data_IF_835248952985
#
_entry.id   IF_835248952985
#
_cell.length_a   1.000
_cell.length_b   1.000
_cell.length_c   1.000
_cell.angle_alpha   90.00
_cell.angle_beta   90.00
_cell.angle_gamma   90.00
#
_symmetry.space_group_name_H-M   'P 1'
#
loop_
_entity.id
_entity.type
_entity.pdbx_description
1 polymer ?
#
# COMPACT_ATOMS: atom_id res chain seq x y z
N UNK A 1 -6.74 9.22 24.40
CA UNK A 1 -6.77 9.81 22.89
C UNK A 1 -6.65 9.40 21.79
N UNK A 2 -7.07 9.45 20.19
CA UNK A 2 -6.54 8.86 19.17
C UNK A 2 -6.56 10.29 18.06
N UNK A 3 -5.26 10.51 17.30
CA UNK A 3 -5.03 11.09 16.67
C UNK A 3 -5.13 10.24 15.13
N UNK A 4 -5.95 11.19 14.36
CA UNK A 4 -6.28 10.71 13.26
C UNK A 4 -5.71 11.57 11.97
N UNK A 5 -5.33 11.10 10.96
CA UNK A 5 -4.41 12.09 10.05
C UNK A 5 -4.62 11.87 8.89
N UNK A 6 -5.50 12.13 8.06
CA UNK A 6 -5.53 12.11 6.85
C UNK A 6 -4.88 13.30 5.69
N UNK A 7 -4.06 12.66 4.89
CA UNK A 7 -2.95 12.60 3.42
C UNK A 7 -3.75 13.22 2.53
N UNK A 8 -4.50 13.73 1.81
CA UNK A 8 -4.84 14.18 0.80
C UNK A 8 -4.18 15.25 -0.32
N UNK A 9 -4.37 14.54 -1.71
CA UNK A 9 -3.55 15.40 -2.67
C UNK A 9 -3.62 17.31 -2.51
N UNK A 10 -4.52 17.82 -2.27
CA UNK A 10 -4.92 18.92 -2.12
C UNK A 10 -4.97 19.42 0.00
N UNK A 11 -5.39 18.68 0.79
CA UNK A 11 -5.43 19.10 1.97
C UNK A 11 -5.69 18.46 2.99
N UNK A 12 -4.43 18.14 4.02
CA UNK A 12 -4.02 17.65 4.75
C UNK A 12 -5.34 17.79 6.49
N UNK A 13 -5.87 16.87 6.75
CA UNK A 13 -7.12 17.11 7.80
C UNK A 13 -6.56 16.16 8.95
N UNK A 14 -6.35 16.69 9.80
CA UNK A 14 -5.95 16.28 11.44
C UNK A 14 -7.36 16.41 12.40
N UNK A 15 -7.65 15.22 12.80
CA UNK A 15 -8.38 14.71 14.35
C UNK A 15 -7.87 14.65 15.30
N UNK A 16 -8.20 15.10 16.79
CA UNK A 16 -8.04 14.49 17.89
C UNK A 16 -9.36 13.88 18.20
N UNK A 17 -9.60 12.81 18.93
CA UNK A 17 -11.10 12.29 19.35
C UNK A 17 -10.46 11.58 21.15
N UNK A 18 -11.22 12.05 21.73
CA UNK A 18 -11.44 11.35 23.28
C UNK A 18 -12.43 11.58 23.37
N UNK A 19 -12.52 9.65 24.28
CA UNK A 19 -14.01 9.54 25.10
C UNK A 19 -15.25 10.00 23.89
N UNK A 20 -14.51 8.97 22.52
CA UNK A 20 -15.74 9.07 21.75
C UNK A 20 -16.09 10.28 21.12
N UNK A 21 -15.55 11.68 21.41
CA UNK A 21 -15.75 13.10 20.71
C UNK A 21 -14.66 13.65 20.28
N UNK A 22 -14.84 14.30 18.94
CA UNK A 22 -13.93 15.46 18.55
C UNK A 22 -14.01 16.60 19.37
N UNK A 23 -12.12 16.30 19.86
CA UNK A 23 -12.28 17.32 21.39
C UNK A 23 -11.46 18.59 19.79
N UNK A 24 -10.87 17.85 18.98
CA UNK A 24 -10.07 19.04 17.80
C UNK A 24 -10.14 18.45 16.72
N UNK A 25 -10.14 19.15 15.88
CA UNK A 25 -9.84 19.12 14.20
C UNK A 25 -8.77 20.21 13.62
N UNK A 26 -8.46 20.58 12.55
CA UNK A 26 -7.57 20.67 11.85
C UNK A 26 -7.65 20.96 10.01
N UNK A 27 -7.51 21.45 9.19
CA UNK A 27 -7.68 21.36 7.95
C UNK A 27 -6.35 22.10 7.43
N UNK A 28 -5.25 21.31 6.48
CA UNK A 28 -4.12 22.37 5.51
C UNK A 28 -3.87 22.19 4.37
N UNK A 29 -3.62 22.97 3.85
CA UNK A 29 -3.67 22.76 2.15
C UNK A 29 -1.88 21.68 1.92
N UNK A 30 -2.46 20.77 1.66
CA UNK A 30 -1.31 20.14 0.79
C UNK A 30 -0.79 20.53 -0.44
N UNK A 31 0.46 20.62 -0.37
CA UNK A 31 1.12 20.88 -1.99
C UNK A 31 1.92 19.51 -2.23
N UNK A 32 2.46 19.32 -3.00
CA UNK A 32 3.09 17.98 -3.74
C UNK A 32 4.58 18.15 -3.22
N UNK A 33 5.29 19.43 -3.16
CA UNK A 33 6.41 19.70 -3.00
C UNK A 33 6.63 20.14 -1.67
N UNK A 34 5.38 19.97 -0.66
CA UNK A 34 5.62 20.36 0.78
C UNK A 34 4.40 19.53 1.57
N UNK A 35 3.90 18.31 1.08
CA UNK A 35 3.60 17.23 1.97
C UNK A 35 3.64 17.54 3.66
N UNK A 36 4.52 17.44 4.07
CA UNK A 36 5.13 17.98 4.94
C UNK A 36 4.93 18.74 5.94
N UNK A 37 5.19 19.72 5.01
CA UNK A 37 4.50 21.41 6.09
C UNK A 37 2.97 21.55 5.92
N UNK A 38 2.22 20.25 5.37
CA UNK A 38 0.67 20.65 5.94
C UNK A 38 0.10 19.58 7.10
N UNK A 39 1.35 18.66 6.85
CA UNK A 39 0.68 17.70 8.23
C UNK A 39 1.57 18.23 9.62
N UNK A 40 2.39 19.07 9.29
CA UNK A 40 3.20 19.74 10.85
C UNK A 40 2.21 20.98 10.91
N UNK A 41 1.65 21.66 10.12
CA UNK A 41 0.41 21.96 10.74
C UNK A 41 -0.69 22.35 10.97
N UNK A 42 -1.52 20.83 10.75
CA UNK A 42 -2.50 20.77 11.02
C UNK A 42 -2.34 19.87 12.03
N UNK A 43 -1.43 19.66 12.62
CA UNK A 43 -0.28 18.71 13.67
C UNK A 43 -0.53 20.04 14.86
N UNK A 44 0.04 20.81 14.62
CA UNK A 44 0.33 22.07 15.68
C UNK A 44 -0.99 22.11 15.83
N UNK A 45 -1.48 22.34 14.66
CA UNK A 45 -3.21 23.62 15.42
C UNK A 45 -3.89 22.40 16.23
N UNK A 46 -4.15 21.13 16.04
CA UNK A 46 -4.95 20.00 16.66
C UNK A 46 -4.30 19.58 18.20
N UNK A 47 -2.97 19.93 18.07
CA UNK A 47 -2.39 20.20 19.57
C UNK A 47 -2.05 20.91 20.66
N UNK A 48 -2.39 22.28 19.84
CA UNK A 48 -2.36 23.91 20.50
C UNK A 48 -2.16 23.34 22.20
N UNK A 49 -3.16 23.00 22.89
CA UNK A 49 -3.90 23.23 23.77
C UNK A 49 -3.91 21.21 24.57
N UNK A 50 -3.60 20.24 23.97
CA UNK A 50 -3.69 18.78 24.09
C UNK A 50 -1.88 18.59 24.91
N UNK A 51 -2.49 17.58 25.80
CA UNK A 51 -1.34 16.48 26.37
C UNK A 51 -1.11 15.44 25.82
N UNK A 52 0.15 15.42 24.90
CA UNK A 52 0.22 14.58 23.61
C UNK A 52 1.12 13.09 24.59
N UNK A 53 1.08 13.33 25.66
CA UNK A 53 1.34 12.16 25.98
C UNK A 53 -0.17 10.91 26.85
N UNK A 54 -1.24 11.95 26.22
CA UNK A 54 -2.47 10.89 26.06
C UNK A 54 -2.99 10.43 24.85
N UNK A 55 -1.77 10.22 23.81
CA UNK A 55 -2.66 10.03 22.48
C UNK A 55 -1.98 8.64 22.36
N UNK A 56 -2.88 7.98 22.59
CA UNK A 56 -2.43 6.03 22.82
C UNK A 56 -2.68 5.65 20.88
N UNK A 57 -2.92 6.18 20.36
CA UNK A 57 -2.63 6.01 18.63
C UNK A 57 -3.06 6.69 17.98
N UNK A 58 -1.79 6.65 16.97
CA UNK A 58 -2.25 7.75 15.84
C UNK A 58 -2.34 6.65 14.50
N UNK A 59 -3.91 6.98 14.02
CA UNK A 59 -4.24 6.51 12.40
C UNK A 59 -3.96 7.15 11.27
N UNK A 60 -3.22 6.60 10.11
CA UNK A 60 -2.91 7.47 9.06
C UNK A 60 -3.78 6.97 7.86
N UNK A 61 -4.62 7.85 7.06
CA UNK A 61 -4.66 7.42 5.62
C UNK A 61 -4.15 8.73 4.80
N UNK A 62 -3.67 8.16 3.46
CA UNK A 62 -3.38 9.14 2.48
C UNK A 62 -4.05 8.43 1.25
N UNK A 63 -3.97 9.59 0.54
CA UNK A 63 -3.70 9.03 -1.07
C UNK A 63 -2.18 9.16 -1.81
N UNK A 64 -1.51 9.03 -1.45
CA UNK A 64 0.01 9.33 -1.74
C UNK A 64 0.56 8.18 -3.06
N UNK A 65 0.42 6.94 -2.27
CA UNK A 65 -0.08 5.52 -3.23
C UNK A 65 -0.47 5.36 -4.26
N UNK A 66 -1.97 5.48 -4.12
CA UNK A 66 -2.39 5.63 -5.03
C UNK A 66 -2.40 6.87 -6.32
N UNK A 67 -2.52 8.09 -5.84
CA UNK A 67 -1.76 9.40 -6.77
C UNK A 67 -0.59 8.97 -7.84
N UNK A 68 0.55 8.22 -6.93
CA UNK A 68 1.99 7.56 -7.55
C UNK A 68 1.76 6.75 -8.89
N UNK A 69 0.50 5.96 -8.19
CA UNK A 69 0.14 4.57 -9.63
C UNK A 69 -0.61 5.54 -10.63
N UNK A 70 -1.38 6.25 -10.48
CA UNK A 70 -2.63 6.90 -11.18
C UNK A 70 -1.65 7.76 -12.04
N UNK A 71 -0.76 8.38 -11.34
CA UNK A 71 -0.02 9.76 -12.31
C UNK A 71 1.31 8.99 -12.66
N UNK A 72 1.48 7.58 -12.80
CA UNK A 72 2.50 7.05 -13.37
C UNK A 72 4.18 7.26 -12.54
N UNK A 73 4.36 8.01 -11.41
CA UNK A 73 5.29 8.18 -10.71
C UNK A 73 5.85 7.22 -10.13
N UNK A 74 6.03 6.39 -10.31
CA UNK A 74 6.69 4.88 -9.44
C UNK A 74 8.20 4.36 -9.69
N UNK A 75 8.72 4.19 -8.95
CA UNK A 75 10.02 3.44 -9.23
C UNK A 75 10.15 2.73 -10.46
N UNK A 76 10.86 2.21 -11.48
CA UNK A 76 11.40 1.44 -12.14
C UNK A 76 11.42 0.34 -11.36
N UNK A 77 10.49 -0.90 -11.54
CA UNK A 77 10.59 -2.53 -10.97
C UNK A 77 11.75 -3.71 -12.01
N UNK A 78 12.16 -4.15 -11.83
CA UNK A 78 12.67 -5.60 -12.27
C UNK A 78 11.49 -6.57 -12.00
N UNK A 79 10.89 -7.44 -12.90
CA UNK A 79 10.03 -8.06 -12.69
C UNK A 79 10.24 -9.39 -13.02
N UNK A 80 10.38 -10.22 -12.09
CA UNK A 80 11.03 -11.51 -12.54
C UNK A 80 9.26 -12.76 -12.34
N UNK A 81 9.61 -13.48 -13.25
CA UNK A 81 7.94 -14.64 -12.61
C UNK A 81 8.55 -15.90 -13.23
N UNK A 82 8.26 -16.79 -12.25
CA UNK A 82 7.96 -18.39 -12.76
C UNK A 82 7.13 -19.14 -12.77
N UNK A 83 6.69 -18.65 -14.23
CA UNK A 83 5.15 -19.64 -14.80
C UNK A 83 5.20 -20.49 -15.05
N UNK A 84 6.07 -21.85 -14.67
CA UNK A 84 5.83 -22.99 -15.13
C UNK A 84 5.07 -22.91 -16.61
N UNK A 85 4.99 -24.99 -17.18
CA UNK A 85 4.70 -24.92 -18.68
C UNK A 85 3.39 -24.86 -18.68
N UNK A 86 2.75 -24.24 -19.82
CA UNK A 86 1.41 -23.63 -20.77
C UNK A 86 0.96 -23.26 -20.07
N UNK A 87 1.56 -21.62 -19.25
CA UNK A 87 0.82 -20.53 -18.66
C UNK A 87 1.77 -19.03 -19.74
N UNK A 88 0.47 -18.84 -20.49
CA UNK A 88 1.10 -17.30 -21.67
C UNK A 88 0.52 -16.07 -20.89
N UNK A 89 1.64 -15.27 -20.23
CA UNK A 89 0.92 -13.93 -19.22
C UNK A 89 2.02 -12.55 -19.69
N UNK A 90 2.15 -12.62 -21.19
CA UNK A 90 2.71 -11.50 -21.78
C UNK A 90 1.89 -10.37 -21.79
N UNK A 91 0.65 -9.84 -21.81
CA UNK A 91 -0.46 -8.92 -21.38
C UNK A 91 -0.78 -8.50 -20.24
N UNK A 92 -0.40 -9.42 -18.96
CA UNK A 92 -1.08 -9.48 -17.84
C UNK A 92 -0.38 -8.42 -16.67
N UNK A 93 0.92 -8.38 -17.19
CA UNK A 93 1.31 -7.10 -16.26
C UNK A 93 1.78 -5.92 -16.90
N UNK A 94 1.83 -4.67 -16.02
CA UNK A 94 2.31 -3.84 -16.55
C UNK A 94 3.57 -3.44 -17.14
N UNK A 95 4.38 -4.11 -17.24
CA UNK A 95 6.06 -4.42 -17.71
C UNK A 95 5.90 -6.03 -18.50
N UNK A 96 7.03 -6.07 -19.38
CA UNK A 96 7.55 -7.14 -19.69
C UNK A 96 7.94 -7.89 -18.49
N UNK A 97 7.92 -8.91 -18.16
CA UNK A 97 8.34 -9.85 -16.95
C UNK A 97 9.68 -10.49 -17.37
N UNK A 98 10.54 -10.74 -17.00
CA UNK A 98 11.48 -11.02 -16.89
C UNK A 98 11.20 -12.97 -16.87
N UNK A 99 11.26 -13.64 -17.41
CA UNK A 99 10.71 -15.09 -17.31
C UNK A 99 11.79 -16.43 -16.67
N UNK A 100 11.70 -16.42 -15.71
CA UNK A 100 13.37 -17.51 -14.96
C UNK A 100 12.50 -18.83 -15.00
N UNK A 101 13.27 -19.96 -15.44
CA UNK A 101 13.19 -21.29 -14.64
C UNK A 101 12.97 -21.75 -13.74
N UNK A 102 12.44 -22.35 -13.34
CA UNK A 102 11.86 -23.28 -11.37
C UNK A 102 10.20 -23.03 -11.95
N UNK A 103 10.02 -24.20 -11.18
CA UNK A 103 8.53 -24.19 -11.04
C UNK A 103 7.78 -25.20 -9.87
N UNK A 104 6.74 -24.70 -9.44
CA UNK A 104 6.58 -25.48 -8.13
C UNK A 104 5.07 -26.00 -8.43
N UNK A 105 4.17 -27.39 -8.40
CA UNK A 105 3.26 -27.59 -9.16
C UNK A 105 2.31 -27.37 -8.41
N UNK A 106 1.28 -27.61 -8.92
CA UNK A 106 -0.38 -26.92 -7.46
C UNK A 106 -0.47 -28.13 -6.30
N UNK A 107 0.74 -29.26 -6.31
CA UNK A 107 1.04 -29.92 -4.72
C UNK A 107 1.88 -28.90 -3.75
N UNK A 108 2.45 -27.90 -4.65
CA UNK A 108 3.26 -27.48 -3.43
C UNK A 108 5.21 -27.98 -3.88
N UNK A 109 5.16 -29.47 -4.47
CA UNK A 109 6.37 -30.35 -4.86
C UNK A 109 7.26 -29.19 -6.45
N UNK A 110 8.10 -29.15 -6.02
CA UNK A 110 9.46 -28.59 -6.89
C UNK A 110 9.56 -29.38 -7.92
N UNK A 111 8.91 -29.14 -9.21
CA UNK A 111 9.39 -29.76 -10.49
C UNK A 111 10.48 -29.49 -11.06
N UNK A 112 10.71 -28.17 -10.89
CA UNK A 112 11.88 -27.79 -11.98
C UNK A 112 13.06 -26.52 -10.74
N UNK A 113 14.16 -26.85 -10.07
CA UNK A 113 14.44 -25.62 -10.09
C UNK A 113 15.32 -24.35 -10.91
N UNK A 114 15.18 -23.62 -9.74
CA UNK A 114 15.90 -22.01 -11.10
C UNK A 114 17.46 -23.06 -11.64
N UNK A 115 17.60 -23.17 -13.12
CA UNK A 115 18.73 -23.21 -13.94
C UNK A 115 19.73 -21.82 -13.92
N UNK A 116 20.09 -21.43 -12.98
CA UNK A 116 21.32 -20.27 -12.46
C UNK A 116 22.29 -19.63 -14.12
N UNK A 117 22.22 -21.17 -14.56
CA UNK A 117 23.76 -21.17 -15.75
C UNK A 117 22.79 -20.00 -16.92
N UNK A 118 21.39 -20.24 -16.88
CA UNK A 118 20.43 -19.63 -18.20
C UNK A 118 20.55 -18.00 -17.74
N UNK A 119 20.56 -17.70 -16.49
CA UNK A 119 20.25 -16.44 -15.73
C UNK A 119 20.92 -15.69 -15.06
N UNK A 120 22.56 -15.96 -15.32
CA UNK A 120 23.66 -15.42 -14.86
C UNK A 120 23.88 -14.12 -15.21
N UNK A 121 24.20 -13.79 -16.64
CA UNK A 121 24.43 -12.35 -17.56
C UNK A 121 23.01 -11.66 -17.35
N UNK A 122 21.68 -11.77 -16.40
CA UNK A 122 20.81 -11.17 -16.37
C UNK A 122 20.66 -10.51 -15.27
N UNK A 123 21.28 -11.25 -14.18
CA UNK A 123 20.92 -10.83 -12.54
C UNK A 123 22.42 -9.08 -12.96
N UNK A 124 23.40 -10.09 -12.97
CA UNK A 124 24.36 -8.87 -13.44
C UNK A 124 24.35 -7.54 -14.03
N UNK A 125 23.31 -7.58 -14.70
CA UNK A 125 22.86 -6.37 -15.57
C UNK A 125 21.44 -5.74 -14.83
N UNK A 126 21.24 -5.99 -13.83
CA UNK A 126 20.05 -5.32 -12.92
C UNK A 126 20.57 -3.45 -12.78
N UNK A 127 20.02 -3.02 -13.58
CA UNK A 127 19.80 -1.63 -13.70
C UNK A 127 18.70 -0.78 -11.96
N UNK A 128 18.06 -1.36 -11.98
CA UNK A 128 16.84 -1.15 -10.82
C UNK A 128 16.90 -2.13 -9.45
N UNK A 129 16.97 -1.21 -8.75
CA UNK A 129 16.93 -1.48 -7.10
C UNK A 129 15.57 -1.61 -6.61
N UNK A 130 14.67 -1.79 -7.01
CA UNK A 130 13.62 -2.17 -6.89
C UNK A 130 13.30 -3.75 -7.62
N UNK A 131 12.79 -4.87 -7.12
CA UNK A 131 12.48 -5.91 -7.53
C UNK A 131 11.25 -6.33 -7.15
N UNK A 132 10.02 -7.26 -8.00
CA UNK A 132 8.91 -7.89 -7.83
C UNK A 132 9.53 -9.42 -8.14
N UNK A 133 9.16 -10.04 -7.25
CA UNK A 133 9.40 -12.10 -7.75
C UNK A 133 7.91 -12.63 -7.54
N UNK A 134 7.65 -13.67 -8.38
CA UNK A 134 6.45 -14.35 -8.35
C UNK A 134 6.36 -15.72 -8.96
N UNK A 135 5.80 -16.47 -8.12
CA UNK A 135 5.59 -17.87 -8.95
C UNK A 135 4.65 -18.26 -8.88
N UNK A 136 4.09 -19.02 -9.85
CA UNK A 136 2.53 -19.49 -9.85
C UNK A 136 2.05 -20.64 -8.72
N UNK A 137 2.58 -21.40 -8.30
CA UNK A 137 2.32 -21.69 -6.97
C UNK A 137 3.01 -21.43 -5.69
N UNK A 138 3.97 -20.25 -5.91
CA UNK A 138 4.74 -20.27 -4.67
C UNK A 138 4.05 -19.84 -3.27
N UNK A 139 2.82 -19.66 -2.87
CA UNK A 139 2.16 -19.53 -2.07
C UNK A 139 1.65 -20.73 -1.18
N UNK A 140 2.41 -22.50 -2.18
CA UNK A 140 2.06 -23.65 -1.56
C UNK A 140 3.66 -24.12 -1.38
N UNK A 141 4.62 -23.50 -2.13
CA UNK A 141 6.16 -23.72 -1.32
C UNK A 141 6.91 -22.24 -2.15
N UNK A 142 7.60 -21.57 -1.03
CA UNK A 142 7.94 -20.34 -1.86
C UNK A 142 9.63 -20.26 -1.95
N UNK A 143 10.17 -21.48 -1.68
CA UNK A 143 11.10 -21.62 -2.28
C UNK A 143 12.54 -21.44 -3.14
N UNK A 144 11.81 -20.97 -4.63
CA UNK A 144 12.18 -20.53 -5.54
C UNK A 144 12.04 -19.27 -5.61
N UNK A 145 11.09 -18.67 -4.91
CA UNK A 145 11.03 -17.28 -4.99
C UNK A 145 12.38 -16.40 -3.81
N UNK A 146 12.27 -17.26 -2.74
CA UNK A 146 13.39 -17.08 -2.06
C UNK A 146 14.97 -17.52 -2.48
N UNK A 147 15.30 -18.62 -2.96
CA UNK A 147 15.92 -18.41 -3.95
C UNK A 147 16.26 -17.46 -5.04
N UNK A 148 15.26 -17.03 -5.80
CA UNK A 148 15.56 -15.54 -6.45
C UNK A 148 15.65 -14.77 -5.67
N UNK A 149 15.31 -14.50 -5.05
CA UNK A 149 15.46 -12.58 -3.90
C UNK A 149 16.91 -13.09 -3.61
N UNK A 150 17.43 -14.17 -3.06
CA UNK A 150 18.38 -14.19 -2.82
C UNK A 150 19.77 -13.72 -3.35
N UNK A 151 19.83 -14.01 -4.71
CA UNK A 151 21.05 -13.93 -6.12
C UNK A 151 20.54 -12.35 -6.21
N UNK A 152 19.00 -11.53 -6.25
CA UNK A 152 19.24 -10.24 -6.73
C UNK A 152 19.36 -9.39 -5.70
N UNK A 153 19.67 -10.19 -4.31
CA UNK A 153 20.04 -9.15 -3.09
C UNK A 153 21.19 -8.80 -3.43
N UNK A 154 22.22 -10.27 -4.07
CA UNK A 154 23.80 -10.23 -3.91
C UNK A 154 23.94 -9.17 -4.89
N UNK A 155 23.26 -9.13 -6.03
CA UNK A 155 23.30 -8.59 -7.24
C UNK A 155 23.23 -6.77 -6.75
N UNK A 156 22.64 -6.54 -5.42
CA UNK A 156 22.87 -4.95 -5.36
C UNK A 156 21.23 -4.92 -5.28
N UNK A 157 19.98 -5.23 -5.64
CA UNK A 157 19.09 -4.77 -5.18
C UNK A 157 18.59 -4.17 -4.18
N UNK A 158 17.70 -2.90 -3.83
CA UNK A 158 17.48 -3.04 -2.63
C UNK A 158 16.64 -2.93 -2.01
N UNK A 159 15.10 -3.74 -2.41
CA UNK A 159 14.09 -3.93 -2.16
C UNK A 159 13.66 -4.91 -3.11
N UNK A 160 13.04 -6.08 -2.31
CA UNK A 160 12.25 -6.93 -3.14
C UNK A 160 10.84 -7.38 -2.55
N UNK A 161 10.26 -7.61 -3.54
CA UNK A 161 9.06 -8.20 -3.27
C UNK A 161 8.25 -9.62 -3.57
N UNK A 162 7.84 -10.06 -3.07
CA UNK A 162 7.75 -11.74 -3.17
C UNK A 162 6.10 -11.78 -2.86
N UNK A 163 5.94 -12.51 -4.20
CA UNK A 163 4.08 -12.62 -4.46
C UNK A 163 3.44 -13.76 -3.55
N UNK A 164 4.10 -14.15 -2.94
CA UNK A 164 4.11 -15.49 -2.05
C UNK A 164 3.73 -14.76 -0.37
N UNK A 165 4.53 -13.51 -0.24
CA UNK A 165 4.41 -12.93 1.10
C UNK A 165 2.96 -11.97 0.87
N UNK A 166 3.20 -11.43 -0.26
CA UNK A 166 1.70 -10.17 -0.31
C UNK A 166 0.22 -11.11 0.06
N UNK A 167 0.31 -12.15 -0.44
CA UNK A 167 -1.24 -12.44 -1.25
C UNK A 167 -0.98 -13.97 -0.33
N UNK A 168 -1.62 -14.78 0.11
CA UNK A 168 -1.81 -16.12 0.07
C UNK A 168 -3.05 -16.70 -1.21
N UNK A 169 -3.33 -16.21 -1.65
CA UNK A 169 -4.36 -16.39 -3.24
C UNK A 169 -3.83 -17.19 -4.33
N UNK A 170 -4.07 -18.09 -4.62
CA UNK A 170 -3.73 -18.69 -5.62
C UNK A 170 -3.39 -18.31 -7.41
N UNK A 171 -4.22 -17.03 -6.94
CA UNK A 171 -4.59 -16.37 -8.43
C UNK A 171 -3.22 -15.37 -8.67
N UNK A 172 -2.71 -16.26 -9.50
CA UNK A 172 -0.67 -15.62 -9.72
C UNK A 172 -0.46 -14.15 -10.86
N UNK A 173 -1.13 -14.23 -11.52
CA UNK A 173 -1.22 -12.75 -12.13
C UNK A 173 -1.99 -11.72 -11.20
N UNK A 174 -2.61 -11.65 -9.94
CA UNK A 174 -3.19 -10.89 -9.57
C UNK A 174 -1.86 -10.64 -8.21
N UNK A 175 -1.41 -11.82 -7.92
CA UNK A 175 -0.59 -11.97 -7.27
C UNK A 175 0.84 -11.10 -7.50
N UNK A 176 1.47 -11.46 -8.55
CA UNK A 176 2.29 -10.47 -8.90
C UNK A 176 2.37 -9.26 -9.45
N UNK A 177 1.00 -8.87 -9.83
CA UNK A 177 0.67 -7.42 -9.84
C UNK A 177 0.80 -6.53 -8.58
N UNK A 178 0.59 -7.49 -7.50
CA UNK A 178 0.76 -6.82 -5.90
C UNK A 178 1.88 -6.61 -5.87
N UNK A 179 2.62 -7.63 -6.18
CA UNK A 179 4.37 -7.48 -5.81
C UNK A 179 4.94 -6.30 -7.04
N UNK A 180 4.20 -6.35 -7.96
CA UNK A 180 5.22 -4.79 -9.00
C UNK A 180 4.81 -3.99 -8.26
N UNK A 181 3.65 -3.35 -8.16
CA UNK A 181 3.14 -2.44 -7.45
C UNK A 181 3.48 -2.24 -6.09
N UNK A 182 3.47 -3.26 -4.72
CA UNK A 182 4.17 -2.64 -4.13
C UNK A 182 5.72 -2.51 -4.26
N UNK A 183 6.49 -3.04 -4.86
CA UNK A 183 8.13 -2.75 -5.28
C UNK A 183 7.69 -1.26 -5.87
N UNK A 184 7.10 -0.95 -7.18
CA UNK A 184 6.65 0.17 -7.83
C UNK A 184 6.66 1.73 -6.75
N UNK A 185 5.56 1.66 -5.77
CA UNK A 185 5.44 2.68 -4.59
C UNK A 185 6.52 2.72 -3.65
N UNK A 186 7.31 1.57 -3.40
CA UNK A 186 7.82 1.46 -2.44
C UNK A 186 8.97 2.53 -1.41
N UNK A 187 9.59 3.45 -2.33
CA UNK A 187 10.29 4.41 -2.21
C UNK A 187 9.26 5.50 -1.47
N UNK A 188 8.38 5.80 -2.21
CA UNK A 188 7.66 7.26 -2.22
C UNK A 188 6.94 6.47 -1.03
N UNK A 189 6.22 5.64 -0.65
CA UNK A 189 5.46 5.29 0.82
C UNK A 189 6.20 4.97 2.18
N UNK A 190 7.85 4.95 1.82
CA UNK A 190 8.58 4.86 2.53
C UNK A 190 9.39 6.54 3.55
N UNK A 191 9.25 7.18 1.70
CA UNK A 191 9.60 8.81 2.50
C UNK A 191 8.69 9.11 3.13
N UNK A 192 6.99 8.92 2.92
CA UNK A 192 5.95 9.61 3.66
C UNK A 192 6.12 8.89 4.69
N UNK A 193 6.15 7.96 5.15
CA UNK A 193 5.93 7.37 6.65
C UNK A 193 7.18 7.43 7.67
N UNK A 194 8.21 7.82 7.02
CA UNK A 194 9.30 8.71 7.45
C UNK A 194 9.27 9.87 7.71
N UNK A 195 8.49 10.98 6.65
CA UNK A 195 7.97 11.99 7.34
C UNK A 195 6.88 12.20 8.21
N UNK A 196 6.08 11.54 8.46
CA UNK A 196 4.93 11.06 9.32
C UNK A 196 5.89 10.88 10.83
N UNK A 197 6.89 9.82 11.07
CA UNK A 197 7.14 9.59 11.90
C UNK A 197 7.97 10.41 12.60
N UNK A 198 9.15 11.03 11.35
CA UNK A 198 9.75 12.41 12.19
C UNK A 198 8.64 13.88 12.57
N UNK A 199 7.53 14.17 11.42
CA UNK A 199 6.68 14.84 12.81
C UNK A 199 6.16 14.33 13.89
N UNK A 200 5.73 13.21 13.79
CA UNK A 200 5.33 12.78 15.55
C UNK A 200 6.26 13.04 16.82
N UNK A 201 7.44 12.82 16.05
CA UNK A 201 8.65 12.68 16.84
C UNK A 201 8.60 14.15 17.70
N UNK A 202 8.99 14.94 16.54
CA UNK A 202 9.49 16.15 17.02
C UNK A 202 8.21 16.92 17.72
N UNK A 203 7.54 16.13 17.89
CA UNK A 203 5.84 16.96 18.94
C UNK A 203 5.78 15.92 20.03
N UNK A 204 6.96 15.26 20.58
CA UNK A 204 7.06 14.05 21.10
C UNK A 204 5.91 13.05 21.36
N UNK A 205 5.59 12.73 20.51
CA UNK A 205 4.30 11.61 19.91
C UNK A 205 4.82 10.40 20.23
N UNK A 206 4.62 9.50 20.99
CA UNK A 206 5.62 8.36 20.98
C UNK A 206 4.10 7.18 20.73
N UNK A 207 2.70 7.28 20.70
CA UNK A 207 1.82 6.21 20.32
C UNK A 207 2.09 5.56 19.24
N UNK A 208 1.90 4.34 19.11
CA UNK A 208 1.91 3.29 17.74
C UNK A 208 1.09 4.07 16.42
N UNK A 209 1.92 4.36 15.76
CA UNK A 209 1.50 4.35 14.40
C UNK A 209 0.74 3.45 13.25
N UNK A 210 -0.56 3.18 13.02
CA UNK A 210 -1.15 2.92 11.86
C UNK A 210 -1.75 3.48 10.91
N UNK A 211 -2.00 2.61 9.90
CA UNK A 211 -2.15 2.79 8.44
C UNK A 211 -3.70 2.31 8.14
N UNK A 212 -4.46 3.03 7.64
CA UNK A 212 -5.80 2.42 6.90
C UNK A 212 -5.29 1.92 5.72
N UNK A 213 -6.31 0.56 5.68
CA UNK A 213 -6.71 -0.14 4.74
C UNK A 213 -7.66 0.39 3.56
N UNK A 214 -7.80 0.08 2.34
CA UNK A 214 -9.28 0.24 1.92
C UNK A 214 -10.22 -1.11 2.28
N UNK A 215 -10.16 -2.14 2.98
CA UNK A 215 -11.15 -2.99 3.95
C UNK A 215 -11.55 -2.33 5.07
N UNK A 216 -11.17 -1.25 5.53
CA UNK A 216 -11.55 -0.35 6.68
C UNK A 216 -10.59 -0.71 8.53
N UNK A 217 -9.90 -1.50 7.84
CA UNK A 217 -8.98 -2.57 8.61
C UNK A 217 -7.39 -1.19 9.04
N UNK A 218 -6.74 -1.81 9.93
CA UNK A 218 -5.35 -0.73 10.29
C UNK A 218 -4.31 -1.85 9.77
N UNK A 219 -3.34 -1.35 9.80
CA UNK A 219 -1.91 -2.23 9.60
C UNK A 219 -0.95 -1.29 10.86
N UNK A 220 -0.34 -2.03 11.65
CA UNK A 220 1.02 -0.99 12.26
C UNK A 220 2.09 -0.58 11.03
N UNK A 221 2.71 0.58 10.72
CA UNK A 221 3.22 1.34 9.57
C UNK A 221 4.28 0.37 9.78
N UNK A 222 5.02 -0.30 10.27
CA UNK A 222 6.31 -1.19 9.67
C UNK A 222 5.94 -2.74 9.44
N UNK A 223 4.25 -2.79 9.30
CA UNK A 223 3.97 -4.25 8.99
C UNK A 223 3.40 -3.41 7.05
N UNK A 224 3.29 -1.94 7.07
CA UNK A 224 2.34 -1.18 6.00
C UNK A 224 3.42 -1.09 4.81
N UNK A 225 4.74 -0.78 5.28
CA UNK A 225 5.97 -0.56 4.79
C UNK A 225 6.52 -1.92 3.79
N UNK A 226 6.39 -3.57 4.16
CA UNK A 226 6.07 -4.46 3.99
C UNK A 226 4.93 -4.98 2.80
N UNK A 227 4.05 -4.50 3.35
CA UNK A 227 2.64 -4.67 2.18
C UNK A 227 2.45 -3.06 1.76
N UNK A 228 2.71 -2.33 0.70
CA UNK A 228 2.40 -0.63 0.78
C UNK A 228 1.10 -1.09 -0.55
N UNK A 229 0.66 -2.07 -1.16
CA UNK A 229 -0.21 -2.12 -1.91
C UNK A 229 -1.66 -2.00 -0.72
N UNK A 230 -1.18 -2.44 0.38
CA UNK A 230 -2.61 -2.47 0.98
C UNK A 230 -2.71 -0.98 1.81
N UNK A 231 -2.28 0.04 1.54
CA UNK A 231 -2.77 1.41 1.45
C UNK A 231 -3.13 1.65 0.16
N UNK A 232 -3.38 1.58 -0.50
CA UNK A 232 -4.14 1.86 -2.20
C UNK A 232 -5.61 1.99 -1.48
N UNK A 233 -6.26 3.24 -2.07
CA UNK A 233 -7.38 3.55 -1.75
C UNK A 233 -7.84 3.64 0.08
N UNK A 234 -6.96 4.20 0.68
CA UNK A 234 -6.90 4.41 2.23
C UNK A 234 -8.39 5.77 1.98
N UNK A 235 -8.38 6.72 1.72
CA UNK A 235 -8.77 8.23 1.59
C UNK A 235 -10.32 7.52 1.37
N UNK A 236 -10.62 7.07 0.27
CA UNK A 236 -11.88 6.69 0.31
C UNK A 236 -12.83 5.79 1.58
N UNK A 237 -11.55 4.93 1.97
CA UNK A 237 -12.43 3.81 3.04
C UNK A 237 -12.17 5.20 4.23
N UNK A 238 -11.44 6.02 3.98
CA UNK A 238 -11.65 7.13 5.57
C UNK A 238 -12.95 7.51 5.30
N UNK A 239 -13.53 8.10 4.00
CA UNK A 239 -14.82 8.95 4.09
C UNK A 239 -15.68 7.67 4.10
N UNK A 240 -15.43 6.77 3.56
CA UNK A 240 -16.88 5.65 3.86
C UNK A 240 -17.08 5.05 5.33
N UNK A 241 -15.84 4.83 6.57
CA UNK A 241 -15.71 4.36 7.66
C UNK A 241 -16.12 6.01 8.61
N UNK A 242 -16.16 7.38 8.26
CA UNK A 242 -16.51 8.39 8.82
C UNK A 242 -17.89 8.86 8.54
N UNK A 243 -18.66 8.19 7.37
CA UNK A 243 -20.31 8.04 7.31
C UNK A 243 -20.86 7.23 8.38
N UNK A 244 -20.33 5.89 8.24
CA UNK A 244 -20.73 5.15 9.61
C UNK A 244 -20.42 5.36 10.34
N UNK A 245 -19.89 6.27 10.71
CA UNK A 245 -19.44 6.81 12.29
C UNK A 245 -20.68 7.74 12.58
N UNK A 246 -21.06 8.77 11.54
CA UNK A 246 -21.76 9.60 11.75
C UNK A 246 -23.16 9.13 11.61
N UNK A 247 -23.78 8.13 11.69
CA UNK A 247 -24.95 7.55 11.16
C UNK A 247 -25.13 6.87 9.81
N UNK A 248 -24.74 5.55 9.29
CA UNK A 248 -24.73 5.33 8.01
C UNK A 248 -26.30 5.42 7.36
N UNK A 249 -26.59 5.65 6.62
CA UNK A 249 -27.74 6.08 5.95
C UNK A 249 -29.05 4.66 5.68
N UNK A 250 -29.47 4.02 6.39
CA UNK A 250 -30.50 2.94 6.13
C UNK A 250 -31.33 2.97 5.38
N UNK A 251 -31.30 3.49 4.20
CA UNK A 251 -32.05 3.48 2.68
C UNK A 251 -30.95 3.39 1.83
N UNK A 252 -31.43 3.39 0.55
CA UNK A 252 -30.27 3.32 -0.46
C UNK A 252 -29.65 4.05 -0.77
N UNK A 253 -28.32 4.91 -0.48
CA UNK A 253 -28.10 5.59 -1.13
C UNK A 253 -26.58 5.93 -1.58
N UNK A 254 -26.24 6.74 -1.81
CA UNK A 254 -24.77 7.18 -2.65
C UNK A 254 -24.47 8.25 -2.23
N UNK A 255 -22.73 8.20 -1.31
CA UNK A 255 -22.33 9.13 -0.56
C UNK A 255 -21.25 9.37 -2.16
N UNK A 256 -20.83 10.65 -1.96
CA UNK A 256 -19.93 11.56 -3.50
C UNK A 256 -19.13 12.64 -2.31
N UNK A 257 -17.74 11.93 -2.51
CA UNK A 257 -16.62 12.62 -2.00
C UNK A 257 -16.19 13.17 -3.07
N UNK A 258 -16.18 14.84 -3.01
CA UNK A 258 -15.23 15.75 -4.01
C UNK A 258 -14.50 16.51 -3.94
N UNK A 259 -13.47 15.60 -4.26
CA UNK A 259 -12.07 16.19 -3.96
C UNK A 259 -11.29 17.46 -5.00
N UNK A 260 -10.33 17.81 -4.73
CA UNK A 260 -9.79 18.31 -6.02
C UNK A 260 -9.01 17.54 -6.68
N UNK A 261 -8.91 16.44 -6.76
CA UNK A 261 -8.24 15.50 -7.77
C UNK A 261 -9.65 14.67 -8.57
N UNK A 262 -10.00 13.99 -7.34
CA UNK A 262 -10.23 12.94 -7.82
C UNK A 262 -11.97 12.94 -7.11
N UNK A 263 -12.97 12.15 -7.23
CA UNK A 263 -14.47 11.99 -6.92
C UNK A 263 -14.67 10.61 -6.50
N UNK A 264 -14.73 10.30 -4.94
CA UNK A 264 -14.89 8.91 -4.38
C UNK A 264 -16.23 8.99 -4.25
N UNK A 265 -17.16 7.66 -4.71
CA UNK A 265 -18.06 6.94 -4.79
C UNK A 265 -18.22 5.87 -3.65
N UNK A 266 -19.14 6.00 -3.10
CA UNK A 266 -19.65 4.58 -1.96
C UNK A 266 -21.03 4.49 -2.52
N UNK A 267 -21.86 3.09 -2.66
CA UNK A 267 -22.88 2.91 -2.51
C UNK A 267 -23.53 2.02 -1.29
N UNK A 268 -24.50 2.63 -0.64
CA UNK A 268 -25.14 1.79 0.67
C UNK A 268 -25.98 1.32 0.68
N UNK A 269 -26.67 0.42 1.56
CA UNK A 269 -27.75 -0.62 1.28
C UNK A 269 -28.17 -1.32 3.02
N UNK A 270 -28.93 -0.92 3.43
CA UNK A 270 -29.37 -1.15 4.95
C UNK A 270 -28.32 -0.83 6.28
N UNK A 271 -27.64 0.35 5.92
CA UNK A 271 -26.52 0.96 6.41
C UNK A 271 -25.33 0.46 6.25
N UNK A 272 -25.06 -0.29 5.80
CA UNK A 272 -23.89 -1.10 5.12
C UNK A 272 -23.36 -0.31 4.06
N UNK A 273 -21.80 -0.32 3.63
CA UNK A 273 -21.63 -0.23 2.23
C UNK A 273 -20.99 -1.25 1.31
N UNK A 274 -21.55 -1.11 0.26
CA UNK A 274 -21.31 -2.27 -0.88
C UNK A 274 -19.51 -2.11 -1.33
N UNK A 275 -19.20 -3.14 -0.57
CA UNK A 275 -18.11 -3.95 -1.16
C UNK A 275 -17.47 -4.42 -2.22
N UNK A 276 -16.27 -4.16 -3.05
CA UNK A 276 -16.44 -5.00 -4.22
C UNK A 276 -15.54 -6.18 -3.54
N UNK A 277 -16.06 -7.71 -4.22
CA UNK A 277 -15.82 -8.70 -3.95
C UNK A 277 -14.43 -9.30 -4.46
N UNK A 278 -13.85 -8.43 -5.77
CA UNK A 278 -12.87 -8.85 -6.57
C UNK A 278 -11.54 -7.81 -6.51
N UNK A 279 -11.64 -6.91 -5.43
CA UNK A 279 -10.50 -6.17 -5.47
C UNK A 279 -10.69 -4.42 -6.35
N UNK A 280 -9.65 -3.24 -6.63
CA UNK A 280 -9.70 -2.41 -7.40
C UNK A 280 -8.86 -2.60 -8.80
N UNK A 281 -9.22 -2.07 -9.62
CA UNK A 281 -8.11 -1.89 -11.11
C UNK A 281 -7.70 -0.57 -10.94
N UNK A 282 -6.12 -0.93 -10.57
CA UNK A 282 -5.22 0.03 -10.52
C UNK A 282 -4.90 0.24 -11.80
N UNK A 283 -4.61 1.59 -12.62
CA UNK A 283 -3.47 1.91 -13.56
C UNK A 283 -4.28 1.40 -14.89
N UNK A 284 -5.81 1.31 -15.12
CA UNK A 284 -6.52 0.62 -16.52
C UNK A 284 -6.31 -0.16 -16.26
#
# INVERSE_FOLDING_TARGET
MLLGIDVGGTFTDAVLIGRGTIIAQAKRKTTHEAVLQGILEALDEVLQEQEVYNIERVVISSTIVTNALTEGRTDPVFLAVMTGPGMNVSKSFPVEPYYVSGYVDHRGKITARIDWQKHQGLLSKAKNKMAAVSGKFSVRNPENEYALAGELKDCGYEKIFLGSELSGELNFVRRTNSAYFAAAVYKTFKNFCRQVQDSLKERNITAPVHVLKADGGTLPLDIALKQPVETIFTGPAASVLGIEALGAPQVKSISLDVGGTTTDIAFWENGLPLLARHGAKVAG
#
